data_IF_417797007071
#
_entry.id   IF_417797007071
#
_cell.length_a   1.000
_cell.length_b   1.000
_cell.length_c   1.000
_cell.angle_alpha   90.00
_cell.angle_beta   90.00
_cell.angle_gamma   90.00
#
_symmetry.space_group_name_H-M   'P 1'
#
loop_
_entity.id
_entity.type
_entity.pdbx_description
1 polymer ?
#
# COMPACT_ATOMS: atom_id res chain seq x y z
N UNK A 1 8.04 53.56 12.18
CA UNK A 1 6.80 52.97 11.93
C UNK A 1 6.81 51.99 10.20
N UNK A 2 7.61 52.57 9.48
CA UNK A 2 7.59 51.93 8.03
C UNK A 2 7.90 50.86 7.91
N UNK A 3 9.09 50.17 9.00
CA UNK A 3 9.65 48.93 9.12
C UNK A 3 9.28 47.91 9.17
N UNK A 4 7.92 47.95 10.56
CA UNK A 4 7.44 47.07 10.73
C UNK A 4 5.92 46.63 9.50
N UNK A 5 5.80 47.83 8.77
CA UNK A 5 4.50 47.35 7.91
C UNK A 5 5.42 46.61 7.04
N UNK A 6 6.63 46.82 6.17
CA UNK A 6 7.10 45.93 5.64
C UNK A 6 7.44 44.62 6.29
N UNK A 7 7.97 44.28 7.22
CA UNK A 7 8.23 42.96 7.85
C UNK A 7 6.93 42.49 7.87
N UNK A 8 5.76 42.62 8.50
CA UNK A 8 4.49 42.41 7.90
C UNK A 8 4.02 41.64 6.55
N UNK A 9 4.20 42.50 5.48
CA UNK A 9 3.79 42.40 4.28
C UNK A 9 4.75 40.73 3.68
N UNK A 10 6.23 41.29 4.23
CA UNK A 10 6.98 40.58 3.59
C UNK A 10 6.97 38.97 4.44
N UNK A 11 6.27 39.21 5.95
CA UNK A 11 5.83 37.88 6.40
C UNK A 11 4.62 37.37 5.53
N UNK A 12 3.59 38.06 5.23
CA UNK A 12 2.53 37.32 5.09
C UNK A 12 2.60 36.80 3.52
N UNK A 13 3.56 37.51 2.40
CA UNK A 13 4.22 36.51 0.78
C UNK A 13 4.55 35.87 1.25
N UNK A 14 5.76 35.41 2.52
CA UNK A 14 6.63 33.80 2.65
C UNK A 14 5.71 33.15 3.37
N UNK A 15 4.50 33.33 3.95
CA UNK A 15 3.46 32.31 4.43
C UNK A 15 3.08 31.71 3.46
N UNK A 16 2.44 32.56 2.26
CA UNK A 16 1.69 31.99 0.99
C UNK A 16 3.23 31.19 0.37
N UNK A 17 3.94 31.79 0.07
CA UNK A 17 5.55 30.74 -0.54
C UNK A 17 5.37 29.43 -0.10
N UNK A 18 5.35 29.62 1.47
CA UNK A 18 5.50 28.09 1.88
C UNK A 18 4.47 27.23 1.82
N UNK A 19 2.80 27.95 1.92
CA UNK A 19 1.93 26.86 1.28
C UNK A 19 1.89 26.62 0.18
N UNK A 20 2.30 27.31 -1.03
CA UNK A 20 2.24 26.96 -2.42
C UNK A 20 3.54 25.83 -2.41
N UNK A 21 4.72 26.20 -2.03
CA UNK A 21 5.68 25.61 -2.12
C UNK A 21 5.53 23.81 -1.65
N UNK A 22 4.95 23.73 -0.34
CA UNK A 22 3.84 22.90 0.21
C UNK A 22 2.82 21.73 -0.75
N UNK A 23 1.97 22.61 -1.30
CA UNK A 23 1.26 22.06 -2.42
C UNK A 23 2.09 22.09 -4.20
N UNK A 24 2.80 22.66 -4.06
CA UNK A 24 4.22 21.92 -5.26
C UNK A 24 4.48 20.55 -5.15
N UNK A 25 5.31 20.36 -3.86
CA UNK A 25 5.75 19.19 -3.08
C UNK A 25 4.58 18.16 -3.24
N UNK A 26 3.49 18.19 -2.30
CA UNK A 26 2.59 16.90 -3.12
C UNK A 26 1.86 16.82 -4.47
N UNK A 27 2.14 17.82 -5.20
CA UNK A 27 1.65 17.39 -6.15
C UNK A 27 2.86 16.76 -7.20
N UNK A 28 3.84 17.03 -6.45
CA UNK A 28 5.09 16.31 -7.44
C UNK A 28 5.24 15.02 -7.03
N UNK A 29 4.79 14.79 -5.34
CA UNK A 29 4.68 13.50 -4.74
C UNK A 29 4.02 12.46 -5.53
N UNK A 30 2.51 13.07 -5.77
CA UNK A 30 1.25 12.34 -6.37
C UNK A 30 1.21 11.86 -7.90
N UNK A 31 2.22 12.96 -8.61
CA UNK A 31 2.81 12.58 -10.09
C UNK A 31 4.20 11.66 -10.36
N UNK A 32 4.75 11.61 -9.33
CA UNK A 32 6.08 10.23 -9.24
C UNK A 32 5.21 9.46 -8.98
N UNK A 33 4.61 9.32 -8.37
CA UNK A 33 3.70 7.66 -7.59
C UNK A 33 2.56 7.02 -8.13
N UNK A 34 1.86 8.11 -9.63
CA UNK A 34 1.70 7.68 -10.62
C UNK A 34 2.07 7.45 -11.58
N UNK A 35 3.72 8.19 -12.23
CA UNK A 35 3.82 7.67 -12.80
C UNK A 35 4.91 6.38 -12.40
N UNK A 36 5.27 5.71 -11.35
CA UNK A 36 5.93 4.96 -11.12
C UNK A 36 5.00 3.83 -11.27
N UNK A 37 3.56 3.93 -11.40
CA UNK A 37 2.64 2.75 -11.44
C UNK A 37 2.25 2.10 -12.62
N UNK A 38 2.11 3.78 -13.69
CA UNK A 38 2.25 3.23 -15.07
C UNK A 38 3.27 2.48 -15.48
N UNK A 39 4.52 2.92 -15.01
CA UNK A 39 5.59 2.14 -15.43
C UNK A 39 5.56 0.92 -15.43
N UNK A 40 5.36 -0.01 -14.29
CA UNK A 40 5.12 -0.84 -14.07
C UNK A 40 4.32 -1.96 -14.44
N UNK A 41 3.04 -1.68 -14.94
CA UNK A 41 1.90 -1.60 -15.50
C UNK A 41 2.24 -1.89 -17.06
N UNK A 42 2.91 -0.86 -17.65
CA UNK A 42 3.05 -0.27 -18.86
C UNK A 42 3.97 -0.27 -19.95
N UNK A 43 4.79 -0.03 -18.99
CA UNK A 43 6.74 0.05 -20.08
C UNK A 43 6.94 -0.88 -19.44
N UNK A 44 7.76 -1.14 -21.29
CA UNK A 44 8.25 -2.95 -21.47
C UNK A 44 9.66 -2.54 -22.27
N UNK A 45 10.73 -3.75 -21.93
CA UNK A 45 11.88 -3.35 -23.16
C UNK A 45 12.64 -2.18 -22.71
N UNK A 46 13.87 -2.00 -23.28
CA UNK A 46 15.31 -1.05 -22.67
C UNK A 46 14.82 0.09 -23.08
N UNK A 47 14.83 0.18 -24.03
CA UNK A 47 15.05 1.73 -23.95
C UNK A 47 13.74 2.61 -23.84
N UNK A 48 12.25 2.35 -23.64
CA UNK A 48 11.16 2.54 -22.99
C UNK A 48 11.18 3.02 -21.51
N UNK A 49 12.59 1.51 -20.60
CA UNK A 49 12.74 1.98 -19.46
C UNK A 49 13.71 3.11 -19.01
N UNK A 50 14.83 2.93 -20.45
CA UNK A 50 15.71 4.34 -19.86
C UNK A 50 15.21 5.69 -19.61
N UNK A 51 14.01 6.01 -20.86
CA UNK A 51 13.60 7.24 -21.30
C UNK A 51 12.47 7.56 -19.64
N UNK A 52 11.82 6.59 -19.14
CA UNK A 52 10.79 6.43 -18.22
C UNK A 52 11.90 7.00 -16.72
N UNK A 53 13.07 6.21 -17.01
CA UNK A 53 13.34 6.35 -15.79
C UNK A 53 14.09 7.78 -15.74
N UNK A 54 14.30 8.52 -16.73
CA UNK A 54 14.94 9.70 -16.71
C UNK A 54 13.73 10.92 -16.11
N UNK A 55 12.76 10.39 -16.93
CA UNK A 55 11.30 10.90 -16.50
C UNK A 55 11.12 11.38 -15.17
N UNK A 56 11.34 9.99 -14.23
CA UNK A 56 11.26 9.80 -12.70
C UNK A 56 12.11 10.39 -12.16
N UNK A 57 13.45 10.85 -12.75
CA UNK A 57 14.72 11.24 -11.76
C UNK A 57 13.94 12.74 -11.80
N UNK A 58 13.18 13.45 -13.02
CA UNK A 58 13.12 14.67 -13.71
C UNK A 58 12.11 14.75 -12.40
N UNK A 59 11.03 14.35 -11.85
CA UNK A 59 10.22 14.19 -11.46
C UNK A 59 10.58 14.61 -9.51
N UNK A 60 11.54 13.38 -9.22
CA UNK A 60 11.90 13.60 -8.37
C UNK A 60 12.95 14.74 -8.13
N UNK A 61 13.74 15.32 -9.12
CA UNK A 61 13.79 16.26 -8.50
C UNK A 61 13.29 17.47 -8.69
N UNK A 62 11.98 17.49 -9.21
CA UNK A 62 10.69 18.60 -8.64
C UNK A 62 10.55 18.66 -7.07
N UNK A 63 10.11 17.17 -6.70
CA UNK A 63 10.45 17.20 -5.36
C UNK A 63 11.12 17.87 -4.73
N UNK A 64 12.32 17.52 -4.61
CA UNK A 64 13.56 18.35 -4.04
C UNK A 64 13.49 20.13 -3.92
N UNK A 65 13.60 20.34 -5.33
CA UNK A 65 13.02 21.46 -5.61
C UNK A 65 12.13 22.32 -4.62
N UNK A 66 10.50 22.03 -4.80
CA UNK A 66 9.69 22.32 -3.71
C UNK A 66 9.82 22.22 -2.77
N UNK A 67 10.80 21.19 -2.23
CA UNK A 67 10.62 20.90 -0.98
C UNK A 67 12.26 22.14 -0.37
N UNK A 68 13.14 22.35 -0.98
CA UNK A 68 13.81 23.61 -0.75
C UNK A 68 13.30 24.81 -1.12
N UNK A 69 12.42 25.05 -1.74
CA UNK A 69 11.54 26.62 -1.62
C UNK A 69 11.16 26.61 -0.54
N UNK A 70 10.39 26.04 0.14
CA UNK A 70 9.27 25.43 1.38
C UNK A 70 10.72 25.71 2.56
N UNK A 71 11.78 24.77 2.56
CA UNK A 71 13.02 25.25 3.38
C UNK A 71 13.36 26.76 3.70
N UNK A 72 13.47 27.24 1.97
CA UNK A 72 14.19 28.63 2.40
C UNK A 72 12.82 29.63 3.22
N UNK A 73 11.69 29.33 2.43
CA UNK A 73 10.73 30.03 2.90
C UNK A 73 10.50 30.24 4.22
N UNK A 74 10.62 29.21 4.80
CA UNK A 74 10.54 28.38 6.25
C UNK A 74 11.29 29.41 7.22
N UNK A 75 12.96 29.02 6.82
CA UNK A 75 14.35 29.72 7.27
C UNK A 75 13.53 31.32 7.35
N UNK A 76 13.20 32.29 6.51
CA UNK A 76 12.87 33.44 6.39
C UNK A 76 11.78 33.88 7.60
N UNK A 77 11.00 32.93 7.79
CA UNK A 77 9.75 32.99 8.33
C UNK A 77 10.18 32.87 10.06
N UNK A 78 10.82 32.24 10.66
CA UNK A 78 11.31 31.83 11.45
C UNK A 78 12.43 33.27 11.72
N UNK A 79 13.31 33.70 10.92
CA UNK A 79 13.84 35.37 10.75
C UNK A 79 13.13 36.28 11.09
N UNK A 80 11.98 36.54 10.54
CA UNK A 80 10.92 37.25 10.86
C UNK A 80 9.92 37.10 12.03
N UNK A 81 10.20 36.45 12.57
CA UNK A 81 9.37 35.77 14.09
C UNK A 81 8.72 34.93 14.08
N UNK A 82 8.56 33.93 12.97
CA UNK A 82 7.71 32.59 13.12
C UNK A 82 7.88 31.32 14.40
N UNK A 83 7.30 31.13 15.11
CA UNK A 83 7.88 30.13 16.55
C UNK A 83 8.46 28.86 15.54
N UNK A 84 9.86 28.20 15.98
CA UNK A 84 10.41 27.31 15.60
C UNK A 84 9.74 26.07 15.56
N UNK A 85 8.49 25.89 16.80
CA UNK A 85 7.65 24.75 16.41
C UNK A 85 6.15 25.04 16.49
N UNK A 86 6.44 25.76 15.36
CA UNK A 86 4.64 26.25 14.60
C UNK A 86 4.52 24.95 14.24
N UNK A 87 3.02 24.80 14.91
CA UNK A 87 1.91 23.42 14.58
C UNK A 87 1.51 23.47 12.65
N UNK A 88 1.66 24.50 12.21
CA UNK A 88 0.89 24.65 10.97
C UNK A 88 2.48 24.28 9.78
N UNK A 89 3.88 25.35 10.20
CA UNK A 89 4.86 24.88 9.10
C UNK A 89 5.50 24.62 9.94
N UNK A 90 5.85 23.13 9.89
CA UNK A 90 6.73 22.35 10.79
C UNK A 90 8.14 21.79 9.98
N UNK A 91 8.80 21.36 10.56
CA UNK A 91 10.29 21.04 9.32
C UNK A 91 10.36 19.92 8.10
N UNK A 92 10.73 20.53 7.49
CA UNK A 92 10.28 19.29 6.15
C UNK A 92 11.58 18.47 5.70
N UNK A 93 11.83 17.27 6.45
CA UNK A 93 12.72 16.36 6.41
C UNK A 93 12.30 14.92 5.52
N UNK A 94 13.67 14.45 5.16
CA UNK A 94 13.66 13.46 3.91
C UNK A 94 12.60 12.79 3.72
N UNK A 95 12.03 12.11 5.23
CA UNK A 95 11.17 10.93 5.30
C UNK A 95 10.03 11.24 4.88
N UNK A 96 9.28 13.25 4.74
CA UNK A 96 8.13 13.47 4.68
C UNK A 96 8.27 13.52 3.11
N UNK A 97 9.24 13.12 2.15
CA UNK A 97 8.93 13.51 0.70
C UNK A 97 8.29 12.49 0.22
N UNK A 98 8.39 11.30 0.82
CA UNK A 98 7.93 9.81 -0.01
C UNK A 98 6.19 9.93 0.52
N UNK A 99 5.42 9.94 -0.42
CA UNK A 99 4.22 9.62 -0.74
C UNK A 99 3.70 7.78 -0.68
N UNK A 100 2.86 8.10 0.66
CA UNK A 100 2.01 6.70 0.34
C UNK A 100 1.11 6.25 -0.80
N UNK A 101 0.47 7.68 -1.01
CA UNK A 101 -0.44 7.62 -2.49
C UNK A 101 0.36 6.49 -3.74
N UNK A 102 0.40 5.60 -3.89
CA UNK A 102 0.52 4.49 -4.85
C UNK A 102 1.53 4.16 -4.79
N UNK A 103 2.59 3.88 -3.85
CA UNK A 103 3.08 2.51 -2.89
C UNK A 103 2.40 1.23 -2.81
N UNK A 104 2.57 0.30 -2.91
CA UNK A 104 2.35 -0.96 -2.78
C UNK A 104 1.96 -1.63 -1.91
N UNK A 105 1.01 -1.53 -0.95
CA UNK A 105 1.32 -1.73 0.09
C UNK A 105 1.61 -2.56 0.62
N UNK A 106 2.62 -2.42 1.40
CA UNK A 106 3.25 -3.33 2.49
C UNK A 106 2.50 -4.10 3.41
N UNK A 107 3.20 -5.48 3.99
CA UNK A 107 2.88 -6.03 5.41
C UNK A 107 3.72 -5.15 6.49
N UNK A 108 2.94 -4.25 7.08
CA UNK A 108 3.31 -3.63 8.38
C UNK A 108 2.94 -1.87 7.46
N UNK A 109 2.46 -1.19 6.30
CA UNK A 109 2.50 -0.39 6.04
C UNK A 109 1.15 0.52 6.97
N UNK A 110 -0.05 -0.15 7.44
CA UNK A 110 -0.66 0.03 8.69
C UNK A 110 -0.37 0.16 9.61
N UNK A 111 0.86 0.60 10.19
CA UNK A 111 1.67 1.05 10.97
C UNK A 111 2.39 2.28 11.07
N UNK A 112 2.42 2.71 10.04
CA UNK A 112 2.88 3.77 9.29
C UNK A 112 1.99 4.87 9.52
N UNK A 113 2.48 6.41 9.74
CA UNK A 113 1.25 7.63 9.95
C UNK A 113 1.73 8.17 8.35
N UNK A 114 0.45 9.00 8.06
CA UNK A 114 1.12 9.70 6.86
C UNK A 114 1.50 10.96 7.26
N UNK A 115 2.99 11.20 6.35
CA UNK A 115 3.76 12.47 6.72
C UNK A 115 2.48 13.91 6.49
N UNK A 116 2.77 14.56 7.95
CA UNK A 116 2.31 15.83 7.88
C UNK A 116 2.09 16.73 7.65
N UNK A 117 2.77 16.44 5.92
CA UNK A 117 2.36 17.51 4.70
C UNK A 117 1.00 17.35 4.18
N UNK A 118 0.46 15.72 4.13
CA UNK A 118 -0.54 15.24 3.76
C UNK A 118 -2.10 15.94 5.00
N UNK A 119 -1.77 16.00 5.83
CA UNK A 119 -2.77 16.71 7.02
C UNK A 119 -2.81 17.80 7.10
N UNK A 120 -1.76 18.70 6.73
CA UNK A 120 -1.52 20.37 6.81
C UNK A 120 -2.56 20.91 4.92
N UNK A 121 -4.04 20.74 5.53
CA UNK A 121 -4.82 21.48 4.74
C UNK A 121 -5.22 22.85 5.51
N UNK A 122 -4.80 22.84 6.40
CA UNK A 122 -5.23 24.26 7.71
C UNK A 122 -5.31 25.67 7.02
N UNK A 123 -7.01 26.04 6.59
CA UNK A 123 -6.54 27.62 6.33
C UNK A 123 -6.05 28.45 7.52
N UNK A 124 -5.41 29.19 6.75
CA UNK A 124 -4.79 30.58 7.96
C UNK A 124 -6.28 30.66 9.11
N UNK A 125 -6.95 30.56 8.54
CA UNK A 125 -8.44 31.87 9.14
C UNK A 125 -9.29 30.20 9.90
N UNK A 126 -8.95 29.16 9.81
CA UNK A 126 -9.58 28.49 10.50
C UNK A 126 -9.91 28.43 11.82
N UNK A 127 -11.45 28.05 12.49
CA UNK A 127 -11.06 28.41 13.98
C UNK A 127 -10.98 26.69 14.54
N UNK A 128 -10.87 26.32 16.03
CA UNK A 128 -10.70 25.25 16.18
C UNK A 128 -11.81 24.12 16.04
N UNK A 129 -12.89 24.92 15.49
CA UNK A 129 -14.52 23.64 15.26
C UNK A 129 -13.85 23.25 13.72
N UNK A 130 -14.00 24.22 12.65
CA UNK A 130 -13.68 23.87 11.35
C UNK A 130 -11.99 23.15 11.53
N UNK A 131 -10.95 23.08 12.23
CA UNK A 131 -10.28 22.42 12.03
C UNK A 131 -10.68 20.88 12.16
N UNK A 132 -11.17 20.22 13.77
CA UNK A 132 -12.23 19.38 14.14
C UNK A 132 -12.50 18.66 12.86
N UNK A 133 -13.53 19.63 12.16
CA UNK A 133 -14.83 19.02 11.15
C UNK A 133 -13.70 18.98 10.06
N UNK A 134 -12.57 19.31 9.57
CA UNK A 134 -11.50 18.91 8.79
C UNK A 134 -10.88 17.75 8.50
N UNK A 135 -10.35 18.10 9.95
CA UNK A 135 -9.43 16.55 10.59
C UNK A 135 -10.47 15.37 10.58
N UNK A 136 -11.77 15.19 10.87
CA UNK A 136 -12.48 14.31 10.89
C UNK A 136 -13.26 14.12 9.67
N UNK A 137 -13.38 15.15 8.70
CA UNK A 137 -13.46 14.81 6.89
C UNK A 137 -12.11 13.97 6.75
N UNK A 138 -10.72 14.51 6.78
CA UNK A 138 -9.84 13.73 6.23
C UNK A 138 -9.55 12.31 6.95
N UNK A 139 -10.18 11.94 7.68
CA UNK A 139 -9.90 10.56 8.91
C UNK A 139 -10.46 9.58 7.93
N UNK A 140 -12.51 10.57 7.13
CA UNK A 140 -13.23 9.85 7.40
C UNK A 140 -12.63 9.17 5.50
N UNK A 141 -11.78 10.33 5.30
CA UNK A 141 -11.82 10.16 3.69
C UNK A 141 -11.00 8.92 3.63
N UNK A 142 -9.66 9.21 4.66
CA UNK A 142 -8.67 7.76 4.70
C UNK A 142 -9.42 6.58 4.92
N UNK A 143 -10.08 6.72 5.69
CA UNK A 143 -10.92 5.06 6.03
C UNK A 143 -11.43 4.52 4.94
N UNK A 144 -12.71 5.40 3.93
CA UNK A 144 -13.08 4.97 2.96
C UNK A 144 -12.30 4.13 1.87
N UNK A 145 -10.83 4.92 1.48
CA UNK A 145 -9.80 4.35 0.38
C UNK A 145 -9.30 3.36 1.44
N UNK A 146 -9.00 2.81 2.66
CA UNK A 146 -8.33 1.82 3.44
C UNK A 146 -9.36 0.76 3.29
N UNK A 147 -10.96 1.09 3.83
CA UNK A 147 -12.13 0.04 3.21
C UNK A 147 -12.06 -0.42 1.75
N UNK A 148 -11.73 0.47 0.87
CA UNK A 148 -12.04 0.32 -0.62
C UNK A 148 -10.97 -0.49 -0.86
N UNK A 149 -9.89 -0.39 -0.33
CA UNK A 149 -8.52 -1.25 -0.41
C UNK A 149 -8.30 -2.58 0.00
N UNK A 150 -8.95 -2.53 0.90
CA UNK A 150 -9.19 -3.67 1.94
C UNK A 150 -10.35 -4.73 0.88
N UNK A 151 -11.56 -4.39 0.51
CA UNK A 151 -12.59 -5.20 -0.43
C UNK A 151 -11.68 -5.24 -1.41
N UNK A 152 -11.43 -4.29 -2.06
CA UNK A 152 -10.59 -4.88 -3.66
C UNK A 152 -9.85 -6.02 -3.24
N UNK A 153 -9.27 -5.90 -2.10
CA UNK A 153 -7.80 -7.05 -1.73
C UNK A 153 -8.80 -8.87 -1.23
N UNK A 154 -9.63 -8.56 -1.09
CA UNK A 154 -10.95 -9.75 -0.60
C UNK A 154 -11.22 -10.13 -1.83
N UNK A 155 -11.85 -9.16 -2.82
CA UNK A 155 -12.21 -9.56 -4.42
C UNK A 155 -11.06 -9.99 -5.34
N UNK A 156 -9.92 -9.75 -4.95
CA UNK A 156 -8.74 -10.53 -5.88
C UNK A 156 -8.59 -11.57 -4.89
N UNK A 157 -8.65 -12.22 -3.31
CA UNK A 157 -8.36 -13.10 -2.90
C UNK A 157 -9.21 -14.18 -3.29
N UNK A 158 -10.64 -13.73 -3.76
CA UNK A 158 -11.54 -14.79 -3.80
C UNK A 158 -12.17 -15.22 -5.80
N UNK A 159 -11.73 -14.23 -6.69
CA UNK A 159 -11.56 -14.41 -8.05
C UNK A 159 -9.92 -15.11 -8.54
N UNK A 160 -9.31 -15.13 -7.14
CA UNK A 160 -7.90 -15.58 -7.43
C UNK A 160 -8.17 -17.79 -7.19
N UNK A 161 -8.87 -17.96 -6.16
CA UNK A 161 -9.44 -18.66 -5.85
C UNK A 161 -10.05 -19.48 -6.57
N UNK A 162 -11.35 -19.18 -7.57
CA UNK A 162 -12.28 -19.25 -8.36
C UNK A 162 -11.16 -19.40 -9.57
N UNK A 163 -10.20 -18.77 -10.19
CA UNK A 163 -9.31 -18.95 -10.74
C UNK A 163 -8.73 -20.59 -10.81
N UNK A 164 -8.30 -20.78 -9.53
CA UNK A 164 -7.50 -21.65 -9.64
C UNK A 164 -8.63 -23.06 -9.91
N UNK A 165 -9.02 -23.20 -9.29
CA UNK A 165 -10.66 -23.71 -9.34
C UNK A 165 -11.13 -24.36 -10.67
N UNK A 166 -11.23 -23.11 -11.63
CA UNK A 166 -11.19 -23.37 -12.73
C UNK A 166 -10.00 -24.01 -13.68
N UNK A 167 -8.58 -23.46 -13.14
CA UNK A 167 -7.83 -24.28 -14.07
C UNK A 167 -7.65 -25.62 -13.98
N UNK A 168 -7.98 -25.84 -12.75
CA UNK A 168 -7.80 -27.79 -12.37
C UNK A 168 -8.81 -28.26 -13.18
N UNK A 169 -10.28 -27.73 -13.50
CA UNK A 169 -11.31 -28.17 -13.84
C UNK A 169 -10.81 -28.25 -15.19
N UNK A 170 -10.46 -27.32 -16.01
CA UNK A 170 -10.19 -27.63 -17.05
C UNK A 170 -8.91 -28.40 -17.63
N UNK A 171 -7.94 -28.56 -17.23
CA UNK A 171 -7.21 -29.78 -17.36
C UNK A 171 -7.81 -30.88 -16.90
N UNK A 172 -8.35 -30.98 -15.98
CA UNK A 172 -8.99 -32.43 -15.84
C UNK A 172 -10.09 -32.52 -17.24
N UNK A 173 -10.61 -32.19 -17.34
CA UNK A 173 -11.40 -31.49 -18.93
C UNK A 173 -10.38 -32.19 -19.98
N UNK A 174 -9.80 -31.59 -20.25
CA UNK A 174 -8.60 -31.50 -21.20
C UNK A 174 -8.16 -32.48 -21.10
N UNK A 175 -7.69 -33.55 -19.87
CA UNK A 175 -6.85 -35.25 -19.91
C UNK A 175 -8.57 -36.26 -19.79
N UNK A 176 -9.92 -35.86 -20.02
CA UNK A 176 -10.61 -36.61 -20.23
C UNK A 176 -10.83 -36.60 -21.69
N UNK A 177 -11.12 -35.36 -21.88
CA UNK A 177 -11.52 -35.35 -23.61
C UNK A 177 -9.92 -36.01 -24.58
N UNK A 178 -8.36 -36.10 -24.16
CA UNK A 178 -7.53 -36.72 -24.58
C UNK A 178 -7.50 -38.45 -24.48
N UNK A 179 -8.41 -38.97 -22.97
CA UNK A 179 -8.23 -40.53 -22.74
C UNK A 179 -9.51 -40.29 -24.19
N UNK A 180 -10.50 -39.83 -24.07
CA UNK A 180 -11.62 -40.34 -25.31
C UNK A 180 -11.24 -40.15 -26.79
N UNK A 181 -10.72 -39.66 -27.43
CA UNK A 181 -9.82 -39.13 -28.13
C UNK A 181 -8.84 -40.50 -28.60
N UNK A 182 -8.31 -41.23 -27.45
CA UNK A 182 -7.10 -42.01 -27.73
C UNK A 182 -8.09 -43.72 -27.91
N UNK A 183 -9.03 -43.56 -27.20
CA UNK A 183 -9.75 -44.99 -27.56
C UNK A 183 -10.68 -44.55 -28.50
N UNK A 184 -11.07 -43.55 -28.80
CA UNK A 184 -11.57 -43.64 -30.79
C UNK A 184 -10.38 -44.39 -31.50
N UNK A 185 -8.96 -43.85 -31.93
CA UNK A 185 -7.83 -43.91 -32.10
C UNK A 185 -7.77 -45.36 -32.86
N UNK A 186 -7.68 -45.94 -34.01
CA UNK A 186 -7.41 -47.38 -34.06
C UNK A 186 -5.79 -47.23 -34.18
N UNK A 187 -5.40 -46.35 -34.74
CA UNK A 187 -3.80 -46.58 -34.76
C UNK A 187 -3.02 -46.33 -33.50
N UNK A 188 -2.26 -47.38 -33.64
CA UNK A 188 -1.16 -47.49 -31.84
C UNK A 188 -0.74 -46.07 -31.55
N UNK A 189 0.11 -45.67 -32.83
CA UNK A 189 0.90 -44.35 -32.27
C UNK A 189 -0.23 -43.55 -32.00
N UNK A 190 -1.09 -42.91 -32.64
CA UNK A 190 -2.48 -41.91 -32.20
C UNK A 190 -2.77 -42.50 -30.67
N UNK A 191 -2.93 -43.54 -30.61
CA UNK A 191 -3.90 -43.84 -29.22
C UNK A 191 -2.48 -43.79 -27.82
N UNK A 192 -1.44 -44.07 -28.33
CA UNK A 192 0.32 -43.99 -27.23
C UNK A 192 -0.03 -42.32 -27.21
N UNK A 193 -0.52 -41.72 -28.18
CA UNK A 193 -0.25 -39.92 -28.05
C UNK A 193 -1.11 -39.51 -27.57
N UNK A 194 -2.37 -39.80 -27.51
CA UNK A 194 -3.58 -39.47 -26.66
C UNK A 194 -3.54 -40.14 -25.24
N UNK A 195 -3.15 -40.70 -24.80
CA UNK A 195 -3.26 -40.99 -23.58
C UNK A 195 -1.58 -40.64 -23.21
N UNK A 196 -0.79 -39.87 -23.81
CA UNK A 196 0.84 -38.91 -23.22
C UNK A 196 0.03 -37.59 -23.23
N UNK A 197 -0.77 -36.98 -23.61
CA UNK A 197 -1.17 -35.90 -23.33
C UNK A 197 -2.42 -35.91 -22.22
N UNK A 198 -3.32 -37.30 -22.07
CA UNK A 198 -3.80 -37.06 -21.22
C UNK A 198 -3.36 -37.09 -19.85
N UNK A 199 -2.08 -37.78 -19.82
CA UNK A 199 -0.98 -37.99 -19.11
C UNK A 199 -0.55 -36.63 -18.29
N UNK A 200 0.01 -35.36 -19.08
CA UNK A 200 0.51 -34.38 -19.26
C UNK A 200 -0.70 -33.45 -18.56
N UNK A 201 -1.56 -33.23 -18.95
CA UNK A 201 -3.00 -32.67 -18.20
C UNK A 201 -3.09 -33.02 -17.01
N UNK A 202 -3.59 -34.17 -16.67
CA UNK A 202 -3.81 -34.53 -15.25
C UNK A 202 -1.99 -34.21 -14.40
N UNK A 203 -0.86 -34.16 -15.09
CA UNK A 203 0.50 -33.52 -14.22
C UNK A 203 0.22 -32.12 -13.89
N UNK A 204 -0.26 -31.50 -14.68
CA UNK A 204 -0.59 -30.20 -14.73
C UNK A 204 -1.75 -29.73 -13.90
N UNK A 205 -2.69 -30.66 -13.81
CA UNK A 205 -3.79 -30.36 -12.66
C UNK A 205 -3.14 -30.73 -11.49
N UNK A 206 -2.07 -31.55 -10.77
CA UNK A 206 -1.81 -32.42 -9.69
C UNK A 206 -0.83 -30.93 -9.68
N UNK A 207 -0.20 -30.52 -10.39
CA UNK A 207 0.84 -29.31 -10.11
C UNK A 207 -0.09 -28.44 -9.44
N UNK A 208 -1.07 -28.09 -9.88
CA UNK A 208 -2.08 -26.87 -9.55
C UNK A 208 -2.48 -27.29 -8.11
N UNK A 209 -3.02 -28.43 -7.29
CA UNK A 209 -3.38 -28.80 -6.11
C UNK A 209 -2.24 -28.64 -5.76
N UNK A 210 -1.42 -28.99 -5.86
CA UNK A 210 0.14 -28.67 -4.93
C UNK A 210 0.32 -27.69 -4.22
N UNK A 211 0.50 -26.79 -5.22
CA UNK A 211 0.74 -25.18 -5.19
C UNK A 211 0.02 -24.44 -4.47
N UNK A 212 -1.30 -24.93 -4.38
CA UNK A 212 -2.32 -23.88 -4.20
C UNK A 212 -2.51 -24.74 -2.22
N UNK A 213 -1.92 -26.00 -1.74
CA UNK A 213 -2.12 -26.66 -0.88
C UNK A 213 -0.52 -26.04 -0.05
N UNK A 214 0.62 -25.94 -0.89
CA UNK A 214 1.23 -25.23 -0.01
C UNK A 214 1.28 -23.33 0.22
N UNK A 215 0.66 -23.05 -0.55
CA UNK A 215 -0.07 -21.66 -0.73
C UNK A 215 -0.63 -21.42 0.51
N UNK A 216 -1.86 -22.31 0.26
CA UNK A 216 -2.93 -22.09 1.89
C UNK A 216 -1.52 -22.26 3.26
N UNK A 217 -0.76 -23.55 3.09
CA UNK A 217 -0.22 -24.08 4.31
C UNK A 217 0.80 -22.19 4.85
N UNK A 218 1.43 -21.57 4.06
CA UNK A 218 2.26 -20.56 4.13
C UNK A 218 1.03 -19.24 4.91
N UNK A 219 0.03 -19.02 4.04
CA UNK A 219 -1.11 -18.31 4.56
C UNK A 219 -1.63 -18.62 5.83
N UNK A 220 -1.87 -19.34 6.33
CA UNK A 220 -2.43 -20.25 7.30
C UNK A 220 -1.19 -20.09 8.76
N UNK A 221 0.30 -20.40 7.88
CA UNK A 221 1.44 -19.65 9.01
C UNK A 221 1.73 -18.62 9.39
N UNK A 222 1.72 -17.74 8.27
CA UNK A 222 1.50 -16.49 8.64
C UNK A 222 0.59 -15.31 9.13
N UNK A 223 -0.84 -16.55 9.07
CA UNK A 223 -1.69 -15.77 9.92
C UNK A 223 -1.70 -15.90 11.86
N UNK A 224 -1.18 -17.51 11.75
CA UNK A 224 -1.13 -17.37 13.45
C UNK A 224 0.21 -16.95 14.02
N UNK A 225 1.48 -16.34 13.04
CA UNK A 225 2.29 -15.99 13.32
C UNK A 225 1.95 -14.51 13.93
N UNK A 226 1.07 -13.59 13.32
CA UNK A 226 0.66 -12.18 13.13
C UNK A 226 -0.44 -12.44 14.13
N UNK A 227 -1.29 -13.63 14.66
CA UNK A 227 -1.97 -13.70 15.48
C UNK A 227 -1.40 -14.15 17.24
N UNK A 228 -0.13 -14.42 16.84
CA UNK A 228 1.15 -14.40 17.88
C UNK A 228 1.41 -13.31 18.49
N UNK A 229 1.64 -12.45 17.69
CA UNK A 229 2.19 -11.00 17.78
C UNK A 229 1.10 -9.82 18.02
N UNK A 230 0.38 -10.40 17.80
CA UNK A 230 -1.39 -8.91 18.29
C UNK A 230 -1.11 -9.83 19.91
N UNK A 231 -1.43 -11.11 20.00
CA UNK A 231 -1.56 -11.58 21.71
C UNK A 231 -0.66 -10.77 22.46
N UNK A 232 0.69 -10.96 22.01
CA UNK A 232 2.11 -10.92 22.27
C UNK A 232 1.86 -9.23 22.71
N UNK A 233 1.56 -8.44 21.68
CA UNK A 233 1.38 -6.90 21.51
C UNK A 233 0.22 -6.36 23.22
N UNK A 234 -0.83 -6.97 22.98
CA UNK A 234 -2.00 -6.67 24.00
C UNK A 234 -1.52 -7.39 25.37
N UNK A 235 -0.75 -8.39 25.39
CA UNK A 235 -0.06 -8.85 27.11
C UNK A 235 0.77 -7.90 27.09
N UNK A 236 1.51 -7.27 26.52
CA UNK A 236 2.62 -6.09 26.80
C UNK A 236 1.94 -4.53 27.22
N UNK A 237 1.17 -4.30 26.62
CA UNK A 237 -0.29 -3.67 27.09
C UNK A 237 -0.81 -3.39 28.16
N UNK A 238 -1.24 -4.54 28.22
CA UNK A 238 -1.53 -5.13 30.11
C UNK A 238 -0.24 -5.21 30.95
N UNK A 239 1.01 -5.62 30.96
CA UNK A 239 1.39 -5.97 31.73
C UNK A 239 1.91 -3.93 31.79
N UNK A 240 2.09 -3.37 30.64
CA UNK A 240 2.57 -1.51 31.20
C UNK A 240 1.06 -1.34 32.01
N UNK A 241 -0.33 -1.69 31.69
CA UNK A 241 -1.52 -1.12 32.98
C UNK A 241 -1.01 -1.58 33.97
N UNK A 242 -0.85 -2.80 34.02
CA UNK A 242 -0.79 -3.14 35.46
C UNK A 242 0.33 -2.95 36.58
N UNK A 243 1.73 -2.00 35.94
CA UNK A 243 2.47 -1.52 36.05
C UNK A 243 2.72 -0.20 36.43
N UNK A 244 1.03 0.56 35.83
CA UNK A 244 0.94 1.88 36.15
C UNK A 244 -0.01 1.95 37.49
N UNK A 245 -0.78 0.95 37.78
CA UNK A 245 -1.88 0.78 38.98
C UNK A 245 -2.89 1.33 38.58
N UNK A 246 -3.40 1.23 36.84
CA UNK A 246 -4.84 1.75 36.86
C UNK A 246 -6.08 0.74 37.20
N UNK A 247 -6.56 0.97 38.16
CA UNK A 247 -7.70 -0.11 38.54
C UNK A 247 -9.03 -0.11 37.21
N UNK A 248 -9.25 -0.74 36.66
CA UNK A 248 -10.40 -1.56 36.27
C UNK A 248 -11.55 -0.04 36.05
N UNK A 249 -12.28 -0.09 34.65
CA UNK A 249 -13.34 0.01 33.93
C UNK A 249 -13.37 -0.92 33.16
N UNK A 250 -14.10 -1.61 32.30
CA UNK A 250 -13.77 -2.30 30.92
C UNK A 250 -12.42 -2.79 29.94
N UNK A 251 -11.90 -4.03 30.10
CA UNK A 251 -11.32 -4.72 29.36
C UNK A 251 -11.66 -4.24 27.76
N UNK A 252 -10.00 -4.09 27.26
CA UNK A 252 -10.84 -3.94 25.72
C UNK A 252 -11.17 -5.08 24.99
N UNK A 253 -12.34 -5.22 24.73
CA UNK A 253 -13.07 -6.49 23.92
C UNK A 253 -12.44 -6.71 22.59
N UNK A 254 -11.68 -7.67 22.36
CA UNK A 254 -10.74 -7.94 21.35
C UNK A 254 -12.20 -8.08 19.92
N UNK A 255 -12.05 -7.53 19.11
CA UNK A 255 -13.10 -7.38 18.09
C UNK A 255 -13.09 -8.80 18.06
N UNK A 256 -14.28 -9.54 17.26
CA UNK A 256 -14.38 -10.50 17.23
C UNK A 256 -13.71 -11.13 16.35
N UNK A 257 -13.15 -12.56 16.34
CA UNK A 257 -12.70 -12.77 15.34
C UNK A 257 -13.23 -13.07 14.34
N UNK A 258 -12.72 -11.96 12.55
CA UNK A 258 -13.14 -12.28 11.65
C UNK A 258 -13.15 -13.77 11.35
N UNK A 259 -14.90 -13.30 11.51
CA UNK A 259 -15.61 -14.66 11.19
C UNK A 259 -15.40 -15.52 9.65
N UNK A 260 -14.64 -16.95 10.06
CA UNK A 260 -13.55 -17.55 9.00
C UNK A 260 -13.01 -16.96 7.81
N UNK A 261 -12.44 -15.60 7.47
CA UNK A 261 -11.77 -15.51 6.50
C UNK A 261 -10.68 -14.64 6.61
N UNK A 262 -9.61 -14.64 6.71
CA UNK A 262 -8.67 -13.41 6.75
C UNK A 262 -8.14 -12.43 5.45
N UNK A 263 -8.35 -11.45 6.14
CA UNK A 263 -8.22 -10.42 5.19
C UNK A 263 -7.37 -10.68 3.51
N UNK A 264 -7.54 -10.42 2.89
CA UNK A 264 -6.66 -11.27 1.30
C UNK A 264 -5.92 -10.40 0.88
N UNK A 265 -5.39 -9.07 1.51
CA UNK A 265 -4.03 -8.42 1.35
C UNK A 265 -2.90 -9.38 1.42
N UNK A 266 -2.92 -10.50 2.07
CA UNK A 266 -1.82 -11.19 2.47
C UNK A 266 -1.44 -12.42 1.26
N UNK A 267 -2.09 -12.70 -0.04
CA UNK A 267 -2.15 -13.43 -0.17
C UNK A 267 -1.02 -12.78 -1.97
N UNK A 268 -0.65 -11.57 -1.85
CA UNK A 268 -0.16 -10.76 -2.62
C UNK A 268 1.25 -11.39 -1.92
N UNK A 269 1.38 -11.02 -0.58
CA UNK A 269 2.73 -11.22 -0.10
C UNK A 269 3.54 -12.99 -0.22
N UNK A 270 2.04 -13.28 -0.07
CA UNK A 270 2.61 -14.95 -0.21
C UNK A 270 3.18 -15.30 -1.91
N UNK A 271 2.69 -14.55 -2.72
CA UNK A 271 2.65 -15.06 -4.29
C UNK A 271 4.32 -14.72 -4.18
N UNK A 272 4.61 -13.70 -3.54
CA UNK A 272 5.79 -12.68 -3.92
C UNK A 272 7.50 -13.27 -3.28
N UNK A 273 6.77 -14.13 -2.29
CA UNK A 273 7.64 -14.66 -1.79
C UNK A 273 7.99 -16.46 -2.11
N UNK A 274 7.45 -16.71 -2.44
CA UNK A 274 7.48 -18.03 -3.74
C UNK A 274 7.55 -18.07 -5.34
N UNK A 275 7.66 -16.45 -5.79
CA UNK A 275 8.10 -16.00 -7.11
C UNK A 275 10.13 -15.59 -6.56
N UNK A 276 10.28 -15.25 -5.55
CA UNK A 276 11.22 -14.69 -5.24
C UNK A 276 12.24 -16.28 -4.56
N UNK A 277 11.79 -17.31 -3.97
CA UNK A 277 12.40 -18.56 -4.16
C UNK A 277 12.69 -19.64 -4.59
N UNK A 278 12.07 -19.05 -6.22
CA UNK A 278 12.16 -19.78 -7.68
C UNK A 278 13.49 -19.87 -8.43
N UNK A 279 14.42 -18.90 -8.02
CA UNK A 279 16.03 -18.54 -8.62
C UNK A 279 16.87 -19.89 -7.77
#
# INVERSE_FOLDING_TARGET
MQMMALANIEYNLREGQAFDALAEVRTAIQTLNYNIQLKKTQIHGIGANTKTQNYLRTLSNNIQIGADKYRRSRKALIELGLPVDDGSLRPLEKEHLVGKSGRQVRIGDAKTHESWIWTTGRGANMDESDVKEWEAELQRVQWFQARALRDRAVEEGETLHKEWNRTIAAFENYAAIWVSLAQEQTRPGGKAYGYKQAAMYTKLADGCREARAALEGLYNADFRREEEERVQHCAQIEKKRQSRGDGFDESPQLPPPSRGSPPAGYLLGTLRRLAEGTQ
#
